data_IF_748538818844
#
_entry.id   IF_748538818844
#
_cell.length_a   1.000
_cell.length_b   1.000
_cell.length_c   1.000
_cell.angle_alpha   90.00
_cell.angle_beta   90.00
_cell.angle_gamma   90.00
#
_symmetry.space_group_name_H-M   'P 1'
#
loop_
_entity.id
_entity.type
_entity.pdbx_description
1 polymer ?
#
# COMPACT_ATOMS: atom_id res chain seq x y z
N UNK A 1 -11.18 12.63 -8.35
CA UNK A 1 -11.97 11.77 -7.53
C UNK A 1 -11.52 12.33 -6.32
N UNK A 2 -11.90 12.92 -5.80
CA UNK A 2 -11.91 13.38 -4.26
C UNK A 2 -12.07 12.16 -3.73
N UNK A 3 -11.41 11.66 -2.78
CA UNK A 3 -11.37 10.68 -1.83
C UNK A 3 -12.51 11.46 -0.39
N UNK A 4 -13.87 11.20 -0.57
CA UNK A 4 -14.79 11.58 0.35
C UNK A 4 -13.92 11.39 1.81
N UNK A 5 -14.30 12.17 2.95
CA UNK A 5 -13.65 12.25 4.16
C UNK A 5 -14.45 10.71 4.82
N UNK A 6 -13.44 9.97 5.60
CA UNK A 6 -14.02 8.66 5.84
C UNK A 6 -13.93 7.57 5.19
N UNK A 7 -13.10 7.67 4.00
CA UNK A 7 -12.92 6.35 3.44
C UNK A 7 -11.61 5.67 4.44
N UNK A 8 -11.95 4.36 5.04
CA UNK A 8 -11.34 3.64 6.03
C UNK A 8 -10.41 3.30 4.97
N UNK A 9 -8.54 3.88 5.20
CA UNK A 9 -8.08 3.45 3.68
C UNK A 9 -7.34 1.67 4.40
N UNK A 10 -7.50 2.04 5.44
CA UNK A 10 -7.16 0.21 6.32
C UNK A 10 -7.70 -0.88 5.69
N UNK A 11 -9.02 -0.73 5.19
CA UNK A 11 -9.70 -1.74 4.58
C UNK A 11 -9.07 -2.98 3.93
N UNK A 12 -9.29 -4.38 4.31
CA UNK A 12 -8.79 -5.40 4.10
C UNK A 12 -9.61 -5.98 2.73
N UNK A 13 -9.04 -7.00 1.85
CA UNK A 13 -9.86 -7.88 1.03
C UNK A 13 -10.07 -8.76 1.63
N UNK A 14 -10.48 -9.93 1.38
CA UNK A 14 -10.86 -11.17 1.67
C UNK A 14 -9.28 -12.21 2.05
N UNK A 15 -8.20 -11.62 1.41
CA UNK A 15 -6.87 -12.08 1.67
C UNK A 15 -6.01 -11.09 2.38
N UNK A 16 -6.93 -10.05 3.42
CA UNK A 16 -6.16 -9.13 4.49
C UNK A 16 -5.12 -7.99 3.47
N UNK A 17 -5.36 -8.03 1.90
CA UNK A 17 -4.56 -7.17 1.44
C UNK A 17 -5.45 -5.81 1.50
N UNK A 18 -4.54 -4.49 1.70
CA UNK A 18 -5.04 -3.26 2.16
C UNK A 18 -4.73 -2.94 0.66
N UNK A 19 -5.71 -1.56 0.38
CA UNK A 19 -5.32 -1.02 -0.90
C UNK A 19 -3.93 -0.39 -1.17
N UNK A 20 -3.23 -0.59 -0.24
CA UNK A 20 -1.88 -0.20 -0.80
C UNK A 20 -0.91 -1.26 -1.11
N UNK A 21 -1.63 -2.39 0.00
CA UNK A 21 -0.65 -3.90 -0.84
C UNK A 21 -0.89 -4.04 -2.56
N UNK A 22 -2.52 -3.44 -2.94
CA UNK A 22 -2.39 -3.81 -4.13
C UNK A 22 -2.38 -2.46 -5.33
N UNK A 23 -2.28 -1.59 -4.59
CA UNK A 23 -0.91 -0.46 -5.43
C UNK A 23 0.12 -0.64 -5.87
N UNK A 24 1.19 -1.72 -5.05
CA UNK A 24 2.28 -1.74 -4.97
C UNK A 24 2.12 -3.18 -6.03
N UNK A 25 1.42 -4.35 -5.86
CA UNK A 25 0.83 -4.99 -6.58
C UNK A 25 0.58 -5.42 -7.63
N UNK A 26 -0.51 -3.95 -7.91
CA UNK A 26 -0.46 -2.96 -9.49
C UNK A 26 1.07 -2.38 -10.33
N UNK A 27 1.78 -2.22 -9.26
CA UNK A 27 3.04 -1.38 -9.70
C UNK A 27 2.34 -0.05 -9.81
N UNK A 28 0.89 0.38 -9.20
CA UNK A 28 0.63 1.75 -9.57
C UNK A 28 1.23 2.93 -8.15
N UNK A 29 2.55 3.54 -8.76
CA UNK A 29 2.97 4.51 -8.21
C UNK A 29 2.57 5.70 -7.40
N UNK A 30 1.89 6.38 -8.58
CA UNK A 30 0.95 7.74 -7.71
C UNK A 30 -0.28 6.93 -6.51
N UNK A 31 -0.79 5.81 -7.09
CA UNK A 31 -2.00 5.72 -6.28
C UNK A 31 -1.11 4.85 -4.94
N UNK A 32 -0.13 4.72 -4.59
CA UNK A 32 0.45 4.04 -3.73
C UNK A 32 1.40 5.78 -3.13
N UNK A 33 1.23 6.55 -3.91
CA UNK A 33 2.06 8.07 -3.12
C UNK A 33 0.69 8.84 -2.72
N UNK A 34 -0.41 8.51 -3.18
CA UNK A 34 -1.54 9.07 -2.41
C UNK A 34 -2.25 8.59 -0.96
N UNK A 35 -1.72 7.01 -1.02
CA UNK A 35 -2.55 5.70 -0.32
C UNK A 35 -1.46 6.21 1.08
N UNK A 36 -0.18 6.91 0.77
CA UNK A 36 0.61 7.06 1.88
C UNK A 36 0.39 8.17 2.50
N UNK A 37 0.45 9.43 1.36
CA UNK A 37 -0.10 10.90 1.79
C UNK A 37 -1.07 10.95 2.62
N UNK A 38 -2.54 9.89 2.39
CA UNK A 38 -3.34 9.75 3.20
C UNK A 38 -3.53 9.18 4.50
N UNK A 39 -2.79 8.92 4.72
CA UNK A 39 -2.36 7.85 6.33
C UNK A 39 -2.67 6.46 6.23
N UNK A 40 -2.18 5.58 4.74
CA UNK A 40 -2.60 4.73 4.95
C UNK A 40 -1.21 3.89 5.83
N UNK A 41 -1.87 2.85 6.40
CA UNK A 41 -0.98 1.51 7.18
C UNK A 41 0.28 0.98 6.39
N UNK A 42 1.82 1.36 6.62
CA UNK A 42 2.56 0.75 5.82
C UNK A 42 2.57 -0.35 6.14
N UNK A 43 2.28 -0.89 7.76
CA UNK A 43 2.85 -1.60 8.16
C UNK A 43 1.57 -3.16 8.70
N UNK A 44 0.58 -2.22 8.27
CA UNK A 44 -0.65 -3.44 7.79
C UNK A 44 -0.24 -4.72 7.17
N UNK A 45 -0.28 -5.95 7.78
CA UNK A 45 0.38 -7.32 6.89
C UNK A 45 -0.90 -7.66 6.28
N UNK A 46 -0.87 -8.79 5.52
CA UNK A 46 -2.32 -8.96 4.83
C UNK A 46 -1.99 -10.87 5.80
N UNK A 47 -3.22 -11.84 5.10
CA UNK A 47 -3.22 -13.13 5.52
C UNK A 47 -1.81 -13.88 5.36
N UNK A 48 -0.96 -13.65 4.59
CA UNK A 48 0.51 -14.01 4.36
C UNK A 48 1.36 -13.51 5.06
N UNK A 49 1.00 -12.79 5.74
CA UNK A 49 2.30 -11.74 6.97
C UNK A 49 3.20 -10.92 5.86
N UNK A 50 2.62 -10.38 4.73
CA UNK A 50 3.81 -9.81 4.14
C UNK A 50 3.04 -8.24 4.17
N UNK A 51 3.84 -6.99 4.22
CA UNK A 51 3.11 -6.00 3.96
C UNK A 51 3.43 -5.69 2.74
N UNK A 52 3.05 -4.10 2.80
CA UNK A 52 3.11 -3.38 1.13
C UNK A 52 4.70 -3.26 0.87
N UNK A 53 5.91 -2.80 1.62
CA UNK A 53 6.94 -3.21 1.58
C UNK A 53 7.39 -3.99 0.73
N UNK A 54 7.05 -5.17 1.66
CA UNK A 54 7.40 -6.91 1.74
C UNK A 54 7.23 -7.09 0.00
N UNK A 55 5.65 -6.77 -0.86
CA UNK A 55 5.88 -6.99 -1.96
C UNK A 55 6.44 -6.37 -2.79
N UNK A 56 6.93 -5.20 -2.37
CA UNK A 56 7.97 -4.08 -2.84
C UNK A 56 9.43 -4.49 -3.01
N UNK A 57 9.20 -5.34 -2.10
CA UNK A 57 11.02 -5.85 -2.49
C UNK A 57 11.32 -7.46 -3.26
N UNK A 58 10.04 -7.68 -3.01
CA UNK A 58 9.78 -9.51 -3.78
C UNK A 58 9.87 -8.40 -5.29
N UNK A 59 9.26 -7.84 -5.50
CA UNK A 59 9.07 -7.27 -7.03
C UNK A 59 10.51 -6.71 -7.57
N UNK A 60 11.45 -6.42 -6.54
CA UNK A 60 12.46 -5.63 -6.91
C UNK A 60 12.34 -4.31 -7.47
N UNK A 61 11.22 -3.68 -7.10
CA UNK A 61 10.55 -2.53 -7.58
C UNK A 61 11.39 -0.87 -6.34
N UNK A 62 12.51 -0.68 -6.76
CA UNK A 62 13.03 -0.06 -6.08
C UNK A 62 12.37 1.45 -5.51
N UNK A 63 11.42 1.75 -6.70
CA UNK A 63 10.51 3.45 -6.62
C UNK A 63 9.99 2.94 -5.44
N UNK A 64 9.01 2.04 -5.38
CA UNK A 64 8.04 1.48 -4.56
C UNK A 64 9.10 1.60 -3.23
N UNK A 65 10.00 0.66 -2.97
CA UNK A 65 10.44 0.62 -1.52
C UNK A 65 11.28 1.98 -1.47
N UNK A 66 11.35 2.93 -2.07
CA UNK A 66 11.80 4.21 -1.45
C UNK A 66 10.69 5.23 -1.12
N UNK A 67 9.25 5.24 -1.84
CA UNK A 67 8.16 5.58 -1.71
C UNK A 67 7.38 5.02 -0.17
N UNK A 68 7.98 3.81 -0.13
CA UNK A 68 7.38 2.93 1.37
C UNK A 68 7.91 3.63 2.32
N UNK A 69 9.45 3.28 1.97
CA UNK A 69 10.43 3.64 3.25
C UNK A 69 10.80 5.14 3.54
N UNK A 70 10.57 5.82 2.82
CA UNK A 70 10.64 7.34 3.41
C UNK A 70 9.56 7.65 4.04
N UNK A 71 9.75 7.89 5.13
CA UNK A 71 8.86 8.38 6.04
C UNK A 71 9.92 8.39 7.51
#
# INVERSE_FOLDING_TARGET
>A
MLLSPGVDMNITDKYGQTPLIHAVICKRRESAALLNTNGANLQKVDNFGKTALDYAREMNNNVLIALLSGN
#
